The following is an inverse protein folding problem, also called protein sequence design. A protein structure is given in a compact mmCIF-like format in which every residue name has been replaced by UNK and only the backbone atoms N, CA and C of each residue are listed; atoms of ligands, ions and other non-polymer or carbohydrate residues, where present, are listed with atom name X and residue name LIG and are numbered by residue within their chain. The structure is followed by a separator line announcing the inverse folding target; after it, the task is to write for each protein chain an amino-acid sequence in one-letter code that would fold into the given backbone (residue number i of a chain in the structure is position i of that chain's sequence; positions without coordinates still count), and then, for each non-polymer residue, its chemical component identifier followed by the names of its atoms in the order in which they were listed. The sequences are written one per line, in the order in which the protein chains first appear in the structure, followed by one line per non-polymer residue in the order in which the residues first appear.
data_IF_243958593778
#
_entry.id   IF_243958593778
#
_cell.length_a   1.000
_cell.length_b   1.000
_cell.length_c   1.000
_cell.angle_alpha   90.00
_cell.angle_beta   90.00
_cell.angle_gamma   90.00
#
_symmetry.space_group_name_H-M   'P 1'
#
loop_
_entity.id
_entity.type
_entity.pdbx_description
1 polymer ?
#
# COMPACT_ATOMS: atom_id res chain seq x y z
N UNK A 1 -14.36 -27.13 39.91
CA UNK A 1 -14.25 -25.86 39.35
C UNK A 1 -13.23 -26.07 38.15
N UNK A 2 -13.65 -25.81 36.47
CA UNK A 2 -13.38 -25.84 35.34
C UNK A 2 -12.64 -24.94 35.24
N UNK A 3 -10.86 -24.49 35.17
CA UNK A 3 -10.27 -23.82 34.76
C UNK A 3 -10.05 -23.63 33.32
N UNK A 4 -10.15 -22.79 32.58
CA UNK A 4 -10.21 -22.61 31.04
C UNK A 4 -8.98 -21.93 30.38
N UNK A 5 -8.43 -22.88 30.09
CA UNK A 5 -7.15 -22.87 29.43
C UNK A 5 -7.47 -21.50 28.36
N UNK A 6 -6.64 -20.26 28.74
CA UNK A 6 -7.01 -19.44 27.35
C UNK A 6 -5.88 -19.27 26.34
N UNK A 7 -6.09 -19.21 25.10
CA UNK A 7 -5.73 -19.49 23.79
C UNK A 7 -4.63 -18.32 24.42
N UNK A 8 -3.32 -19.13 24.50
CA UNK A 8 -1.93 -18.22 24.37
C UNK A 8 -1.88 -17.72 22.31
N UNK A 9 -2.38 -16.62 22.34
CA UNK A 9 -1.89 -15.71 20.98
C UNK A 9 -0.28 -16.43 20.34
N UNK A 10 -0.28 -17.39 19.34
CA UNK A 10 0.90 -17.26 19.15
C UNK A 10 1.66 -16.08 18.25
N UNK A 11 2.26 -15.21 18.65
CA UNK A 11 3.35 -14.57 18.18
C UNK A 11 3.86 -15.31 17.05
N UNK A 12 3.45 -15.11 16.03
CA UNK A 12 4.75 -15.56 15.08
C UNK A 12 6.20 -14.57 15.15
N UNK A 13 7.31 -15.12 15.28
CA UNK A 13 8.07 -13.98 15.74
C UNK A 13 8.56 -13.74 13.91
N UNK A 14 8.60 -12.70 14.41
CA UNK A 14 8.59 -11.29 12.96
C UNK A 14 10.33 -11.82 12.62
N UNK A 15 10.58 -11.61 11.52
CA UNK A 15 12.25 -11.53 11.39
C UNK A 15 12.95 -9.80 12.29
N UNK A 16 13.69 -10.11 12.80
CA UNK A 16 14.55 -8.63 13.01
C UNK A 16 15.50 -8.52 12.18
N UNK A 17 14.71 -7.43 11.13
CA UNK A 17 16.19 -7.29 10.19
C UNK A 17 15.18 -6.03 9.73
N UNK A 18 15.92 -5.39 8.49
CA UNK A 18 15.82 -4.41 7.61
C UNK A 18 14.70 -4.75 6.52
N UNK A 19 14.03 -4.22 6.30
CA UNK A 19 13.15 -4.63 5.05
C UNK A 19 13.63 -3.65 3.82
N UNK A 20 13.31 -4.66 2.86
CA UNK A 20 13.15 -3.97 1.65
C UNK A 20 11.69 -3.34 1.16
N UNK A 21 11.92 -2.11 0.88
CA UNK A 21 10.65 -1.39 0.42
C UNK A 21 10.27 -0.77 -1.12
N UNK A 22 9.15 -1.32 -1.27
CA UNK A 22 8.72 -1.07 -3.20
C UNK A 22 7.83 -0.75 -3.02
N UNK A 23 6.87 -0.05 -4.13
CA UNK A 23 5.60 0.47 -3.76
C UNK A 23 5.54 0.05 -5.74
N UNK A 24 4.37 -0.29 -5.76
CA UNK A 24 3.18 -0.80 -7.14
C UNK A 24 2.11 -0.24 -6.88
N UNK A 25 2.03 0.04 -8.49
CA UNK A 25 1.22 0.52 -8.91
C UNK A 25 0.60 -0.84 -9.90
N UNK A 26 -1.41 -0.75 -9.44
CA UNK A 26 -2.41 -1.50 -10.05
C UNK A 26 -3.60 -0.94 -10.14
N UNK A 27 -4.31 -1.37 -11.28
CA UNK A 27 -5.58 -0.74 -11.39
C UNK A 27 -6.45 -0.53 -10.60
N UNK A 28 -7.15 0.53 -10.19
CA UNK A 28 -8.45 0.67 -9.50
C UNK A 28 -9.32 -0.22 -9.42
N UNK A 29 -10.18 -0.57 -8.66
CA UNK A 29 -11.00 -1.58 -8.93
C UNK A 29 -12.39 -0.33 -9.11
N UNK A 30 -13.41 -0.70 -9.65
CA UNK A 30 -14.42 -0.11 -10.56
C UNK A 30 -15.78 -1.78 -10.86
N UNK A 31 -16.80 -1.06 -10.19
CA UNK A 31 -18.08 -1.51 -10.67
C UNK A 31 -17.99 -2.58 -11.84
N UNK A 32 -18.31 -3.83 -11.71
CA UNK A 32 -18.30 -4.86 -13.05
C UNK A 32 -19.00 -4.19 -14.02
N UNK A 33 -18.52 -4.21 -15.73
CA UNK A 33 -19.03 -3.48 -16.97
C UNK A 33 -17.94 -2.07 -17.51
N UNK A 34 -18.70 -1.66 -17.77
CA UNK A 34 -17.68 -0.78 -18.18
C UNK A 34 -17.10 0.17 -17.66
N UNK A 35 -17.17 0.85 -16.73
CA UNK A 35 -16.58 1.56 -15.64
C UNK A 35 -15.31 0.65 -15.68
N UNK A 36 -15.03 -0.88 -15.41
CA UNK A 36 -14.25 -1.72 -14.94
C UNK A 36 -13.04 -1.65 -16.19
N UNK A 37 -13.97 -1.61 -17.57
CA UNK A 37 -13.32 -1.96 -18.69
C UNK A 37 -12.09 -0.18 -18.98
N UNK A 38 -13.11 0.52 -18.73
CA UNK A 38 -12.52 1.94 -18.37
C UNK A 38 -11.16 2.14 -17.75
N UNK A 39 -11.73 1.91 -16.20
CA UNK A 39 -10.48 1.62 -15.72
C UNK A 39 -8.67 0.75 -15.85
N UNK A 40 -9.31 -0.17 -16.56
CA UNK A 40 -8.37 -0.98 -17.25
C UNK A 40 -7.32 -0.62 -18.58
N UNK A 41 -8.18 -0.38 -19.47
CA UNK A 41 -7.77 0.78 -20.15
C UNK A 41 -6.98 1.68 -19.90
N UNK A 42 -7.22 2.54 -19.27
CA UNK A 42 -6.55 3.43 -18.24
C UNK A 42 -5.51 3.39 -17.65
N UNK A 43 -4.71 1.88 -17.08
CA UNK A 43 -4.12 1.23 -16.73
C UNK A 43 -3.50 0.76 -17.42
N UNK A 44 -3.41 0.08 -18.40
CA UNK A 44 -2.98 -0.49 -19.90
C UNK A 44 -2.56 0.75 -20.33
N UNK A 45 -2.71 1.80 -20.73
CA UNK A 45 -2.48 3.20 -21.35
C UNK A 45 -1.42 4.27 -20.36
N UNK A 46 -1.25 3.36 -19.32
CA UNK A 46 -0.42 3.88 -18.28
C UNK A 46 -0.98 5.52 -17.98
N UNK A 47 -2.17 5.84 -17.73
CA UNK A 47 -2.66 7.07 -17.20
C UNK A 47 -2.15 6.76 -15.15
N UNK A 48 -1.10 7.44 -15.34
CA UNK A 48 -0.54 7.70 -14.04
C UNK A 48 -1.39 8.19 -12.44
N UNK A 49 -2.45 8.70 -13.02
CA UNK A 49 -3.52 9.66 -12.10
C UNK A 49 -4.58 8.64 -12.24
N UNK A 50 -4.89 7.61 -12.32
CA UNK A 50 -5.85 6.17 -12.49
C UNK A 50 -5.18 5.50 -11.97
N UNK A 51 -4.30 5.21 -11.41
CA UNK A 51 -3.45 4.03 -10.66
C UNK A 51 -3.93 4.13 -9.45
N UNK A 52 -3.75 2.95 -8.60
CA UNK A 52 -3.68 2.54 -7.19
C UNK A 52 -2.48 2.20 -6.61
N UNK A 53 -1.97 3.06 -5.94
CA UNK A 53 -0.54 2.80 -5.01
C UNK A 53 -0.48 2.20 -4.06
N UNK A 54 0.70 0.99 -3.84
CA UNK A 54 0.69 0.57 -2.34
C UNK A 54 1.81 0.29 -2.39
N UNK A 55 2.22 0.25 -1.03
CA UNK A 55 3.35 0.09 -0.49
C UNK A 55 3.57 -1.23 0.00
N UNK A 56 4.66 -2.35 -0.29
CA UNK A 56 5.34 -3.66 -0.02
C UNK A 56 6.25 -3.39 0.61
N UNK A 57 6.52 -4.02 2.00
CA UNK A 57 7.11 -4.35 2.98
C UNK A 57 8.12 -6.11 2.34
N UNK A 58 9.01 -5.76 2.26
CA UNK A 58 9.58 -7.56 2.34
C UNK A 58 10.49 -7.95 2.99
N UNK A 59 10.64 -8.11 4.08
CA UNK A 59 12.00 -9.12 4.83
C UNK A 59 13.56 -8.75 3.90
N UNK A 60 14.36 -8.14 4.23
CA UNK A 60 15.84 -8.36 3.52
C UNK A 60 16.08 -9.59 3.02
N UNK A 61 16.16 -10.51 1.84
CA UNK A 61 16.09 -11.26 1.44
C UNK A 61 18.04 -12.42 1.64
N UNK A 62 18.72 -11.17 1.23
CA UNK A 62 20.14 -11.53 1.87
C UNK A 62 20.53 -11.82 3.94
N UNK A 63 19.31 -10.84 4.76
CA UNK A 63 19.34 -11.48 5.82
C UNK A 63 18.25 -12.62 6.28
N UNK A 64 17.90 -12.82 5.61
CA UNK A 64 16.47 -13.77 5.89
C UNK A 64 16.29 -14.75 4.43
N UNK A 65 16.96 -15.82 4.56
CA UNK A 65 17.19 -16.72 3.01
C UNK A 65 16.00 -17.41 3.09
N UNK A 66 15.02 -17.47 3.85
CA UNK A 66 13.84 -18.45 4.14
C UNK A 66 13.07 -18.09 2.95
N UNK A 67 13.57 -18.74 1.91
CA UNK A 67 12.48 -18.37 0.61
C UNK A 67 10.69 -18.33 1.13
N UNK A 68 10.31 -17.48 1.04
CA UNK A 68 8.69 -17.67 0.79
C UNK A 68 7.97 -17.06 2.02
N UNK A 69 8.91 -15.29 2.94
CA UNK A 69 8.04 -14.94 3.44
C UNK A 69 7.26 -13.93 2.72
N UNK A 70 5.91 -13.81 3.21
CA UNK A 70 4.82 -13.00 2.43
C UNK A 70 5.59 -11.57 2.51
N UNK A 71 5.00 -10.68 1.46
CA UNK A 71 5.40 -9.19 2.06
C UNK A 71 4.36 -8.39 2.62
N UNK A 72 4.67 -7.34 3.53
CA UNK A 72 3.26 -7.29 3.92
C UNK A 72 3.45 -5.93 2.81
N UNK A 73 2.08 -5.70 2.71
CA UNK A 73 1.31 -4.75 1.74
C UNK A 73 -0.13 -3.84 2.69
N UNK A 74 0.87 -2.37 2.09
CA UNK A 74 -0.29 -1.23 2.70
C UNK A 74 -1.20 -0.64 1.29
N UNK A 75 -2.34 -0.14 1.58
CA UNK A 75 -2.53 0.85 0.94
C UNK A 75 -3.99 1.24 1.48
N UNK A 76 -4.08 2.49 0.82
CA UNK A 76 -5.28 3.53 1.68
C UNK A 76 -6.34 3.76 0.27
N UNK A 77 -7.65 3.54 0.26
CA UNK A 77 -8.86 2.84 -1.01
C UNK A 77 -9.77 3.30 -0.23
N UNK A 78 -10.91 3.91 -1.29
CA UNK A 78 -12.00 3.69 -0.18
C UNK A 78 -12.91 2.53 0.40
N UNK A 79 -13.56 2.47 1.34
CA UNK A 79 -13.81 1.78 2.50
C UNK A 79 -14.83 0.89 1.25
N UNK A 80 -15.58 1.19 -0.22
CA UNK A 80 -16.24 0.47 -0.64
C UNK A 80 -15.84 1.07 -2.06
N UNK A 81 -14.80 0.94 -2.90
CA UNK A 81 -14.13 1.28 -3.71
C UNK A 81 -15.75 0.73 -5.21
N UNK A 82 -16.44 -0.58 -5.28
CA UNK A 82 -17.01 -0.76 -6.04
C UNK A 82 -18.41 0.67 -6.38
N UNK A 83 -18.52 1.67 -5.34
CA UNK A 83 -19.69 2.29 -4.89
C UNK A 83 -19.95 3.37 -6.09
N UNK A 84 -20.76 3.95 -6.65
CA UNK A 84 -20.79 4.91 -8.12
C UNK A 84 -20.57 6.42 -6.88
N UNK A 85 -21.20 6.51 -5.58
CA UNK A 85 -20.51 7.58 -4.68
C UNK A 85 -19.33 7.95 -4.80
N UNK A 86 -18.03 6.83 -4.86
CA UNK A 86 -16.50 6.99 -4.61
C UNK A 86 -16.27 7.86 -6.32
N UNK A 87 -17.09 7.23 -7.54
CA UNK A 87 -16.88 8.02 -8.93
C UNK A 87 -17.69 9.24 -9.20
N UNK A 88 -18.31 9.47 -8.17
CA UNK A 88 -19.11 11.00 -8.53
C UNK A 88 -18.39 11.81 -7.42
N UNK A 89 -17.59 11.13 -6.39
CA UNK A 89 -16.34 12.45 -5.46
C UNK A 89 -15.19 12.66 -6.00
N UNK A 90 -14.77 11.63 -6.84
CA UNK A 90 -13.81 12.11 -7.90
C UNK A 90 -13.95 13.23 -8.55
N UNK A 91 -15.13 13.69 -9.01
CA UNK A 91 -15.51 14.99 -9.59
C UNK A 91 -15.54 15.60 -8.53
N UNK A 92 -16.12 15.95 -7.77
CA UNK A 92 -16.89 16.32 -6.39
C UNK A 92 -15.72 17.29 -5.29
N UNK A 93 -14.30 16.28 -5.38
CA UNK A 93 -13.48 16.33 -4.53
C UNK A 93 -14.12 16.41 -3.39
N UNK A 94 -14.84 15.84 -2.56
CA UNK A 94 -15.99 15.59 -1.43
C UNK A 94 -15.20 14.40 -0.57
N UNK A 95 -15.33 14.54 0.77
CA UNK A 95 -14.94 13.76 1.40
C UNK A 95 -15.54 11.95 1.43
N UNK A 96 -14.81 11.01 1.24
CA UNK A 96 -15.56 9.72 1.44
C UNK A 96 -14.89 8.73 2.21
N UNK A 97 -15.45 8.04 3.29
CA UNK A 97 -15.23 6.84 3.49
C UNK A 97 -14.23 6.05 3.05
N UNK A 98 -12.87 6.63 4.23
CA UNK A 98 -11.28 6.02 3.60
C UNK A 98 -11.54 4.44 4.24
N UNK A 99 -10.18 3.66 3.77
CA UNK A 99 -9.83 2.76 4.33
C UNK A 99 -8.46 2.35 4.37
N UNK A 100 -7.74 2.42 5.36
CA UNK A 100 -5.93 1.75 5.64
C UNK A 100 -6.02 0.28 5.38
N UNK A 101 -5.43 -0.34 4.35
CA UNK A 101 -5.65 -1.93 4.46
C UNK A 101 -4.45 -2.48 4.46
N UNK A 102 -4.26 -3.68 5.44
CA UNK A 102 -3.03 -4.24 5.62
C UNK A 102 -3.30 -5.25 5.02
N UNK A 103 -2.41 -6.04 3.60
CA UNK A 103 -3.07 -8.12 3.43
C UNK A 103 -1.29 -8.11 3.21
N UNK A 104 -0.96 -9.66 2.63
CA UNK A 104 0.20 -10.21 2.43
C UNK A 104 0.27 -10.53 1.52
N UNK A 105 1.22 -10.42 0.82
CA UNK A 105 1.64 -10.84 -0.63
C UNK A 105 2.78 -12.11 -0.41
N UNK A 106 2.31 -13.17 -1.67
CA UNK A 106 3.62 -13.99 -1.78
C UNK A 106 4.87 -13.55 -2.40
N UNK A 107 4.20 -12.74 -3.51
CA UNK A 107 4.58 -12.38 -4.67
C UNK A 107 4.11 -10.50 -4.84
N UNK A 108 5.77 -9.88 -5.08
CA UNK A 108 5.51 -8.74 -5.60
C UNK A 108 5.04 -8.80 -6.86
N UNK A 109 3.64 -7.78 -7.48
CA UNK A 109 3.77 -7.85 -8.74
C UNK A 109 4.21 -7.28 -9.90
N UNK A 110 4.57 -8.37 -10.76
CA UNK A 110 5.80 -8.20 -11.73
C UNK A 110 5.95 -6.96 -12.88
N UNK A 111 4.59 -6.26 -12.96
CA UNK A 111 4.68 -5.07 -13.50
C UNK A 111 4.28 -4.25 -12.54
N UNK A 112 4.68 -2.98 -12.82
CA UNK A 112 5.15 -1.33 -12.35
C UNK A 112 5.10 -1.21 -10.57
N UNK A 113 6.19 -1.97 -10.31
CA UNK A 113 6.56 -2.64 -9.08
C UNK A 113 8.31 -1.58 -9.21
N UNK A 114 8.44 -0.71 -8.67
CA UNK A 114 9.92 -0.26 -7.97
C UNK A 114 10.46 -0.55 -6.48
N UNK A 115 12.03 -0.67 -6.82
CA UNK A 115 12.07 -0.81 -5.65
C UNK A 115 13.22 0.77 -5.13
N UNK A 116 12.38 1.30 -3.87
CA UNK A 116 12.65 2.39 -3.50
C UNK A 116 14.02 2.16 -2.38
N UNK A 117 13.83 1.56 -1.07
CA UNK A 117 15.15 1.39 -1.15
C UNK A 117 14.67 0.69 0.22
N UNK A 118 16.23 0.43 1.08
CA UNK A 118 15.96 -0.65 2.60
C UNK A 118 15.35 0.89 3.72
N UNK A 119 14.58 -0.50 4.93
CA UNK A 119 13.84 0.75 5.60
C UNK A 119 15.24 1.12 6.94
N UNK A 120 14.95 2.79 7.25
CA UNK A 120 16.28 3.16 7.91
C UNK A 120 16.00 2.60 9.45
N UNK A 121 16.88 2.75 10.28
CA UNK A 121 16.98 2.06 11.73
C UNK A 121 17.57 0.49 12.23
N UNK A 122 17.19 0.50 13.22
CA UNK A 122 17.44 -0.64 13.78
C UNK A 122 16.07 -1.37 14.50
N UNK A 123 15.06 -0.37 14.05
CA UNK A 123 13.74 -0.78 14.57
C UNK A 123 12.55 -1.68 13.69
N UNK A 124 11.54 -2.07 14.00
CA UNK A 124 11.03 -3.11 13.13
C UNK A 124 10.13 -2.28 11.88
N UNK A 125 10.57 -2.01 11.12
CA UNK A 125 9.85 -1.22 10.00
C UNK A 125 8.46 -1.55 9.37
N UNK A 126 7.94 -2.53 9.82
CA UNK A 126 6.84 -3.05 9.94
C UNK A 126 5.84 -2.66 10.90
N UNK A 127 6.34 -2.32 11.89
CA UNK A 127 5.61 -1.86 13.41
C UNK A 127 5.36 -0.12 13.35
N UNK A 128 6.64 0.34 12.32
CA UNK A 128 6.00 2.00 11.80
C UNK A 128 5.88 2.40 11.00
N UNK A 129 5.40 0.93 10.12
CA UNK A 129 4.17 0.83 8.66
C UNK A 129 3.11 1.00 9.83
N UNK A 130 2.61 -0.60 10.84
CA UNK A 130 1.37 -0.27 11.20
C UNK A 130 1.24 1.06 12.06
N UNK A 131 2.17 1.46 13.24
CA UNK A 131 1.72 2.75 13.77
C UNK A 131 1.13 3.88 12.80
N UNK A 132 2.35 4.14 11.85
CA UNK A 132 1.68 4.94 10.97
C UNK A 132 0.10 4.94 10.45
N UNK A 133 -0.48 3.72 9.93
CA UNK A 133 -1.42 3.44 9.63
C UNK A 133 -2.91 3.62 10.21
N UNK A 134 -2.14 3.19 11.47
CA UNK A 134 -3.08 3.54 12.49
C UNK A 134 -3.74 5.06 12.65
N UNK A 135 -2.92 5.48 12.07
CA UNK A 135 -3.01 6.85 12.54
C UNK A 135 -3.38 7.77 11.81
N UNK A 136 -3.27 7.37 10.41
CA UNK A 136 -3.62 7.92 9.10
C UNK A 136 -5.28 8.22 9.39
N UNK A 137 -5.60 9.93 8.94
CA UNK A 137 -6.92 10.24 8.80
C UNK A 137 -7.68 9.27 7.59
N UNK A 138 -9.04 9.10 7.87
CA UNK A 138 -9.54 8.02 6.82
C UNK A 138 -10.77 8.62 5.84
N UNK A 139 -10.75 10.04 6.19
CA UNK A 139 -11.32 10.54 5.30
C UNK A 139 -10.80 11.11 4.20
N UNK A 140 -11.15 10.31 3.04
CA UNK A 140 -10.26 10.08 2.18
C UNK A 140 -11.01 10.68 0.84
N UNK A 141 -9.95 11.48 -0.05
CA UNK A 141 -10.45 12.98 -0.70
C UNK A 141 -9.34 12.92 -1.87
N UNK A 142 -9.70 12.76 -3.30
CA UNK A 142 -9.29 11.96 -4.07
C UNK A 142 -8.76 13.39 -4.32
N UNK A 143 -7.15 13.33 -4.98
CA UNK A 143 -6.03 14.20 -5.55
C UNK A 143 -5.91 15.46 -4.06
N UNK A 144 -5.79 14.92 -2.92
CA UNK A 144 -5.93 15.83 -1.50
C UNK A 144 -5.09 14.88 -0.29
N UNK A 145 -6.16 13.76 -0.31
CA UNK A 145 -5.82 12.81 0.67
C UNK A 145 -5.98 11.51 -0.01
N UNK A 146 -5.52 11.08 -0.32
CA UNK A 146 -5.63 9.05 -1.38
C UNK A 146 -4.58 8.80 -0.95
N UNK A 147 -4.44 7.33 -2.00
CA UNK A 147 -3.42 7.01 -1.97
C UNK A 147 -2.22 6.81 -2.19
N UNK A 148 -2.03 7.84 -3.17
CA UNK A 148 -0.84 8.66 -3.06
C UNK A 148 -0.13 9.23 -2.33
N UNK A 149 -0.90 10.55 -1.19
CA UNK A 149 -0.43 11.08 -0.27
C UNK A 149 0.00 10.33 0.57
N UNK A 150 -0.81 8.69 0.81
CA UNK A 150 -0.60 7.88 2.13
C UNK A 150 0.46 6.93 1.44
N UNK A 151 0.57 6.80 0.28
CA UNK A 151 1.93 5.89 -0.06
C UNK A 151 3.10 6.70 0.21
N UNK A 152 3.56 8.24 -0.60
CA UNK A 152 4.54 8.96 0.16
C UNK A 152 4.74 9.15 1.56
N UNK A 153 3.53 9.32 2.13
CA UNK A 153 4.02 9.78 3.46
C UNK A 153 4.44 7.86 4.16
N UNK A 154 4.01 7.14 3.94
CA UNK A 154 4.45 5.93 4.38
C UNK A 154 6.08 5.49 4.07
N UNK A 155 6.05 6.09 2.74
CA UNK A 155 7.64 5.50 2.28
C UNK A 155 8.63 7.02 3.26
N UNK A 156 8.33 8.13 3.51
CA UNK A 156 9.24 8.93 4.44
C UNK A 156 9.42 8.37 5.73
N UNK A 157 8.40 7.75 6.20
CA UNK A 157 8.73 7.35 7.30
C UNK A 157 9.23 6.20 7.33
N UNK A 158 9.57 5.12 6.20
CA UNK A 158 10.26 4.08 6.51
C UNK A 158 11.39 4.20 5.61
N UNK A 159 12.12 5.01 5.04
CA UNK A 159 13.57 5.66 4.12
C UNK A 159 13.81 6.60 4.47
N UNK A 160 12.78 7.63 4.54
CA UNK A 160 13.15 9.16 4.23
C UNK A 160 13.07 9.58 3.17
N UNK A 161 12.89 8.83 2.36
CA UNK A 161 12.56 9.35 0.49
C UNK A 161 11.20 9.80 0.77
N UNK A 162 11.43 11.42 0.24
CA UNK A 162 10.41 12.33 0.17
C UNK A 162 9.80 12.24 -1.20
N UNK A 163 8.40 12.62 -2.02
CA UNK A 163 8.00 12.60 -3.07
C UNK A 163 8.03 11.57 -3.82
N UNK A 164 8.34 10.18 -3.17
CA UNK A 164 8.22 9.22 -3.82
C UNK A 164 7.76 8.82 -5.12
N UNK A 165 6.25 8.97 -5.62
CA UNK A 165 5.59 9.03 -6.74
C UNK A 165 5.99 10.03 -7.83
N UNK A 166 6.50 11.01 -7.63
CA UNK A 166 7.34 12.08 -8.31
C UNK A 166 8.52 11.81 -9.15
N UNK A 167 9.61 11.35 -8.05
CA UNK A 167 10.50 10.63 -8.64
C UNK A 167 10.55 9.59 -9.74
N UNK A 168 9.25 8.63 -9.68
CA UNK A 168 9.25 7.22 -10.00
C UNK A 168 8.36 7.93 -11.25
N UNK A 169 7.43 8.58 -11.34
CA UNK A 169 6.85 9.36 -12.91
C UNK A 169 7.46 10.03 -13.49
N UNK A 170 9.21 10.60 -13.16
CA UNK A 170 10.13 10.75 -13.87
C UNK A 170 11.04 9.97 -14.53
N UNK A 171 11.62 9.03 -13.61
CA UNK A 171 12.02 7.43 -13.97
C UNK A 171 11.28 6.89 -15.29
N UNK A 172 9.95 6.68 -15.28
CA UNK A 172 9.18 5.67 -16.12
C UNK A 172 9.14 7.01 -17.33
N UNK A 173 9.53 7.96 -17.46
CA UNK A 173 9.27 9.03 -18.52
C UNK A 173 10.34 8.94 -19.50
N UNK A 174 12.03 7.96 -19.28
CA UNK A 174 12.75 8.33 -19.83
C UNK A 174 12.53 6.85 -20.98
#
# INVERSE_FOLDING_TARGET
MSSASTPTAVAVARPAGRYAVYVAAVPLRAPQGPAQALMSSAYSLGLWDLQHFMVLLRPDPARTPTRAQPSLVFDFQPRHPEDALAAFSVLSRSKIPGVVRRRRLRRIPDRRSWFVGLSDGDGDAADAAERFSERWPTDLVVGNHDCRDYTNGLVEVLTGQKRVLDALRSAGRQ
#
